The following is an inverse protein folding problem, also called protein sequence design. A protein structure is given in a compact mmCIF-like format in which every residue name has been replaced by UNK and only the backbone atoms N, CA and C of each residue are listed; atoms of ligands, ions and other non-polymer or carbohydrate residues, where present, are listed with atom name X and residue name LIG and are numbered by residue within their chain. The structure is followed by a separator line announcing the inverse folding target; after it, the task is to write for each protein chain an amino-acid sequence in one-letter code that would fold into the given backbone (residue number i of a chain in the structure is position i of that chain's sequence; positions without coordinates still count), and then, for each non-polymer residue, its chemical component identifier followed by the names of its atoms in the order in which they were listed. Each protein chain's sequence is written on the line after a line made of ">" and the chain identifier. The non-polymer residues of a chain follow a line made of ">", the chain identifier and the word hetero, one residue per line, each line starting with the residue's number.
data_IF_339329800506
#
_entry.id   IF_339329800506
#
_cell.length_a   1.000
_cell.length_b   1.000
_cell.length_c   1.000
_cell.angle_alpha   90.00
_cell.angle_beta   90.00
_cell.angle_gamma   90.00
#
_symmetry.space_group_name_H-M   'P 1'
#
loop_
_entity.id
_entity.type
_entity.pdbx_description
1 polymer ?
#
# COMPACT_ATOMS: atom_id res chain seq x y z
N UNK A 1 12.79 41.65 -0.29
CA UNK A 1 12.41 40.96 -1.46
C UNK A 1 13.11 39.47 -1.33
N UNK A 2 14.15 39.58 -0.73
CA UNK A 2 14.47 38.33 -0.60
C UNK A 2 13.72 37.53 0.40
N UNK A 3 12.94 38.04 1.71
CA UNK A 3 12.11 37.08 2.60
C UNK A 3 11.20 36.25 1.88
N UNK A 4 10.48 36.94 0.87
CA UNK A 4 9.32 36.17 0.43
C UNK A 4 9.80 34.99 0.01
N UNK A 5 11.17 34.86 -0.52
CA UNK A 5 11.13 33.09 -1.04
C UNK A 5 11.50 32.21 -0.07
N UNK A 6 11.49 32.46 1.10
CA UNK A 6 11.70 31.55 2.07
C UNK A 6 10.35 31.17 3.02
N UNK A 7 9.34 32.33 2.83
CA UNK A 7 7.88 32.11 3.25
C UNK A 7 7.10 31.34 2.62
N UNK A 8 7.80 30.94 1.11
CA UNK A 8 6.78 29.69 0.49
C UNK A 8 7.64 28.37 0.48
N UNK A 9 8.56 28.33 0.41
CA UNK A 9 9.77 27.29 1.10
C UNK A 9 8.49 26.98 2.56
N UNK A 10 8.73 27.64 3.39
CA UNK A 10 7.59 26.94 4.56
C UNK A 10 6.84 26.39 4.49
N UNK A 11 5.87 27.53 3.29
CA UNK A 11 4.52 27.19 3.17
C UNK A 11 4.00 25.50 2.56
N UNK A 12 5.18 25.24 1.87
CA UNK A 12 5.32 23.63 1.14
C UNK A 12 5.23 22.42 2.40
N UNK A 13 6.20 22.65 2.97
CA UNK A 13 6.58 21.76 3.86
C UNK A 13 5.67 21.30 4.79
N UNK A 14 4.27 22.07 5.04
CA UNK A 14 3.22 21.67 5.86
C UNK A 14 2.06 20.74 5.13
N UNK A 15 2.13 20.94 3.92
CA UNK A 15 1.15 20.21 3.12
C UNK A 15 1.72 18.67 3.00
N UNK A 16 2.63 18.27 3.58
CA UNK A 16 3.11 16.66 3.28
C UNK A 16 2.35 15.97 4.62
N UNK A 17 2.02 16.90 5.40
CA UNK A 17 1.57 16.38 6.81
C UNK A 17 -0.18 15.10 6.78
N UNK A 18 -0.85 15.49 5.79
CA UNK A 18 -2.03 14.84 5.45
C UNK A 18 -2.46 13.77 4.58
N UNK A 19 -1.86 13.14 5.17
CA UNK A 19 -1.89 11.75 4.48
C UNK A 19 -1.91 10.34 5.74
N UNK A 20 -2.19 9.15 4.96
CA UNK A 20 -2.35 8.06 5.58
C UNK A 20 -1.72 6.83 4.68
N UNK A 21 -0.71 5.94 5.90
CA UNK A 21 -0.07 5.10 5.19
C UNK A 21 -0.76 3.69 5.29
N UNK A 22 -0.76 3.01 3.99
CA UNK A 22 -0.63 1.38 4.18
C UNK A 22 0.43 1.14 3.60
N UNK A 23 0.53 -0.17 4.41
CA UNK A 23 1.80 -1.11 4.57
C UNK A 23 1.36 -2.27 3.91
N UNK A 24 1.82 -2.83 2.82
CA UNK A 24 1.31 -4.06 2.43
C UNK A 24 2.81 -5.02 2.50
N UNK A 25 2.30 -6.12 3.16
CA UNK A 25 3.41 -6.84 3.55
C UNK A 25 2.92 -8.83 4.05
N UNK A 26 3.85 -9.44 3.99
CA UNK A 26 3.03 -10.94 3.87
C UNK A 26 4.14 -11.51 4.87
N UNK A 27 3.54 -12.73 4.75
CA UNK A 27 4.37 -13.65 5.43
C UNK A 27 5.63 -14.08 4.44
N UNK A 28 5.79 -13.88 3.55
CA UNK A 28 7.12 -14.03 2.83
C UNK A 28 7.18 -13.29 2.09
N UNK A 29 7.98 -12.05 1.95
CA UNK A 29 8.03 -10.97 1.40
C UNK A 29 8.60 -11.14 0.10
N UNK A 30 8.42 -10.21 -0.78
CA UNK A 30 9.30 -10.25 -1.85
C UNK A 30 8.45 -9.95 -3.14
N UNK A 31 7.06 -10.10 -2.71
CA UNK A 31 6.16 -9.91 -3.60
C UNK A 31 5.86 -8.71 -4.40
N UNK A 32 5.31 -8.58 -5.80
CA UNK A 32 4.96 -7.70 -6.28
C UNK A 32 3.48 -7.61 -5.91
N UNK A 33 3.49 -5.70 -5.87
CA UNK A 33 2.31 -5.32 -5.31
C UNK A 33 1.74 -4.74 -6.64
N UNK A 34 0.68 -5.33 -6.80
CA UNK A 34 -0.10 -4.06 -8.20
C UNK A 34 -1.69 -4.09 -8.12
N UNK A 35 -2.10 -2.77 -8.28
CA UNK A 35 -3.74 -2.27 -7.98
C UNK A 35 -4.53 -3.34 -9.47
N UNK A 36 -5.85 -3.72 -8.80
CA UNK A 36 -6.67 -4.12 -9.87
C UNK A 36 -6.87 -3.50 -10.98
N UNK A 37 -5.89 -1.90 -11.24
CA UNK A 37 -6.21 -0.76 -12.32
C UNK A 37 -4.71 -0.58 -12.75
N UNK A 38 -3.54 -1.83 -12.43
CA UNK A 38 -2.91 -1.97 -13.09
C UNK A 38 -1.53 -1.53 -12.69
N UNK A 39 -1.98 -0.41 -11.72
CA UNK A 39 -0.59 0.37 -11.13
C UNK A 39 0.00 -0.32 -10.27
N UNK A 40 1.33 -0.64 -10.24
CA UNK A 40 2.57 -0.88 -9.33
C UNK A 40 3.32 -0.28 -8.35
N UNK A 41 3.03 -0.61 -7.25
CA UNK A 41 3.60 0.08 -5.64
C UNK A 41 4.48 -0.34 -5.09
N UNK A 42 4.96 -1.71 -5.72
CA UNK A 42 6.30 -2.23 -5.59
C UNK A 42 5.98 -3.42 -4.49
N UNK A 43 7.66 -3.45 -4.17
CA UNK A 43 7.70 -5.17 -4.04
C UNK A 43 7.91 -4.98 -2.17
N UNK A 44 6.84 -6.48 -1.94
CA UNK A 44 6.77 -6.38 -0.27
C UNK A 44 7.66 -6.52 0.67
N UNK A 45 8.03 -5.85 2.05
CA UNK A 45 7.35 -5.01 2.69
C UNK A 45 7.21 -3.91 1.58
N UNK A 46 6.26 -2.75 1.49
CA UNK A 46 5.69 -1.45 0.43
C UNK A 46 4.90 -0.60 1.34
N UNK A 47 4.82 0.51 1.46
CA UNK A 47 4.36 1.36 2.06
C UNK A 47 3.79 2.44 0.83
N UNK A 48 2.46 2.69 0.77
CA UNK A 48 1.47 3.81 0.04
C UNK A 48 1.08 5.08 0.89
N UNK A 49 1.04 5.67 0.27
CA UNK A 49 0.61 6.92 1.23
C UNK A 49 -0.56 7.21 0.49
N UNK A 50 -1.84 7.81 1.14
CA UNK A 50 -2.92 8.01 -0.08
C UNK A 50 -3.56 9.22 0.87
N UNK A 51 -3.50 10.23 -0.03
CA UNK A 51 -4.48 11.70 0.51
C UNK A 51 -5.94 11.14 1.60
N UNK A 52 -5.59 11.85 3.48
CA UNK A 52 -6.90 11.84 3.80
C UNK A 52 -7.96 12.36 3.15
N UNK A 53 -7.63 13.18 2.10
CA UNK A 53 -9.29 13.99 1.58
C UNK A 53 -9.42 12.54 0.45
N UNK A 54 -8.87 11.79 -0.34
CA UNK A 54 -9.34 10.68 -0.95
C UNK A 54 -9.88 9.71 -0.02
N UNK A 55 -9.11 9.20 1.02
CA UNK A 55 -9.79 8.54 1.52
C UNK A 55 -11.00 8.42 2.41
N UNK A 56 -11.30 9.85 2.86
CA UNK A 56 -12.17 10.24 3.36
C UNK A 56 -13.37 10.49 2.43
N UNK A 57 -13.26 10.83 0.99
CA UNK A 57 -14.29 10.52 -0.27
C UNK A 57 -14.82 9.21 -0.19
N UNK A 58 -13.80 8.01 0.27
CA UNK A 58 -14.60 6.77 -0.27
C UNK A 58 -14.77 6.38 0.77
N UNK A 59 -15.13 6.92 1.91
CA UNK A 59 -15.97 6.13 2.95
C UNK A 59 -17.40 5.74 2.76
N UNK A 60 -17.71 4.62 3.30
CA UNK A 60 -19.13 4.38 3.09
C UNK A 60 -20.07 4.43 4.37
N UNK A 61 -21.57 4.19 4.46
CA UNK A 61 -22.18 4.04 5.47
C UNK A 61 -21.20 3.63 7.22
N UNK A 62 -20.35 2.87 6.82
CA UNK A 62 -19.78 1.85 8.16
C UNK A 62 -18.53 2.62 8.57
N UNK A 63 -18.36 3.85 8.05
CA UNK A 63 -17.09 4.40 8.04
C UNK A 63 -15.77 4.30 7.59
N UNK A 64 -15.81 3.02 6.84
CA UNK A 64 -14.32 2.52 6.49
C UNK A 64 -14.00 3.60 5.62
N UNK A 65 -12.58 3.69 5.16
CA UNK A 65 -12.55 3.49 3.58
C UNK A 65 -12.08 2.65 2.94
N UNK A 66 -12.22 2.90 2.02
CA UNK A 66 -12.06 2.13 0.31
C UNK A 66 -10.62 2.53 -0.40
N UNK A 67 -9.86 1.81 -0.55
CA UNK A 67 -9.23 1.73 -1.73
C UNK A 67 -8.86 0.33 -2.58
N UNK A 68 -8.18 0.95 -3.95
CA UNK A 68 -8.30 -0.25 -4.82
C UNK A 68 -7.54 -1.40 -4.46
N UNK A 69 -8.49 -2.81 -4.63
CA UNK A 69 -7.78 -4.06 -4.62
C UNK A 69 -6.40 -4.15 -4.94
N UNK A 70 -5.80 -5.16 -4.82
CA UNK A 70 -4.05 -5.46 -5.28
C UNK A 70 -3.82 -6.82 -5.05
N UNK A 71 -3.42 -7.42 -6.36
CA UNK A 71 -2.67 -8.61 -6.31
C UNK A 71 -1.21 -8.95 -5.88
N UNK A 72 -0.88 -9.65 -5.16
CA UNK A 72 0.78 -9.86 -4.97
C UNK A 72 1.09 -10.91 -5.78
N UNK A 73 2.58 -10.73 -6.47
CA UNK A 73 2.59 -12.05 -7.44
C UNK A 73 4.45 -12.17 -7.25
N UNK A 74 4.58 -13.36 -6.76
CA UNK A 74 6.07 -13.52 -6.14
C UNK A 74 6.76 -14.31 -7.55
N UNK A 75 8.26 -13.96 -7.29
CA UNK A 75 9.14 -14.51 -8.34
C UNK A 75 8.65 -15.98 -8.91
N UNK A 76 8.56 -16.41 -8.30
CA UNK A 76 7.70 -17.99 -8.53
C UNK A 76 6.44 -17.78 -9.41
N UNK A 77 5.89 -16.80 -9.59
CA UNK A 77 4.09 -16.45 -10.32
C UNK A 77 3.29 -17.14 -9.68
N UNK A 78 3.43 -16.90 -8.47
CA UNK A 78 2.52 -17.50 -7.39
C UNK A 78 1.87 -16.08 -7.07
N UNK A 79 0.19 -15.55 -7.20
CA UNK A 79 -0.37 -15.29 -6.70
C UNK A 79 -1.57 -14.93 -5.80
N UNK A 80 -1.90 -14.35 -5.29
CA UNK A 80 -2.84 -14.03 -4.25
C UNK A 80 -3.34 -12.66 -4.51
N UNK A 81 -5.11 -12.45 -4.88
CA UNK A 81 -5.77 -11.59 -4.71
C UNK A 81 -6.50 -10.86 -3.54
N UNK A 82 -6.44 -9.80 -3.32
CA UNK A 82 -7.29 -8.91 -2.00
C UNK A 82 -8.50 -8.87 -2.75
N UNK A 83 -9.48 -8.97 -1.73
CA UNK A 83 -11.00 -8.50 -2.36
C UNK A 83 -11.03 -6.67 -2.70
N UNK A 84 -11.98 -6.53 -3.81
CA UNK A 84 -11.59 -5.68 -4.60
C UNK A 84 -13.36 -3.96 -4.42
N UNK A 85 -12.95 -3.51 -3.83
CA UNK A 85 -11.95 -2.92 -2.68
C UNK A 85 -11.91 -3.28 -1.20
N UNK A 86 -10.26 -3.35 -0.95
CA UNK A 86 -9.91 -3.15 0.17
C UNK A 86 -10.55 -2.33 1.28
N UNK A 87 -10.71 -2.64 1.81
CA UNK A 87 -11.66 -2.31 3.47
C UNK A 87 -11.18 -1.67 4.88
N UNK A 88 -10.80 -0.27 4.98
CA UNK A 88 -9.34 0.21 5.85
C UNK A 88 -10.48 0.45 7.33
N UNK A 89 -10.73 -0.15 8.06
CA UNK A 89 -11.81 0.57 8.97
C UNK A 89 -10.89 0.67 10.77
N UNK A 90 -10.81 1.79 11.22
CA UNK A 90 -10.48 2.49 11.98
C UNK A 90 -9.99 4.12 12.10
N UNK A 91 -9.09 4.92 13.05
CA UNK A 91 -9.05 5.46 13.27
C UNK A 91 -7.32 6.39 13.39
N UNK A 92 -6.84 5.26 12.46
CA UNK A 92 -5.58 5.50 12.67
C UNK A 92 -5.12 6.37 11.26
N UNK A 93 -3.97 6.58 11.25
CA UNK A 93 -2.94 7.32 9.80
C UNK A 93 -2.04 6.19 9.36
N UNK A 94 -2.05 4.46 9.67
CA UNK A 94 -1.17 4.19 9.40
C UNK A 94 -1.83 2.51 9.49
N UNK A 95 -2.06 1.93 8.58
CA UNK A 95 -3.16 0.35 8.08
C UNK A 95 -1.79 -0.60 7.86
N UNK A 96 -2.00 -1.75 8.15
CA UNK A 96 -1.30 -2.81 7.85
C UNK A 96 -2.11 -3.96 6.89
N UNK A 97 -1.71 -4.28 5.60
CA UNK A 97 -2.54 -5.52 4.89
C UNK A 97 -1.79 -6.48 4.74
N UNK A 98 -1.57 -8.00 5.35
CA UNK A 98 -1.23 -8.62 5.29
C UNK A 98 -1.90 -9.71 4.26
N UNK A 99 -1.16 -10.36 3.29
CA UNK A 99 -1.86 -11.57 2.60
C UNK A 99 -0.66 -12.35 2.17
N UNK A 100 -1.01 -13.92 2.55
CA UNK A 100 0.11 -14.49 2.55
C UNK A 100 0.34 -15.30 1.42
N UNK A 101 1.13 -15.77 1.07
CA UNK A 101 1.94 -16.85 -0.43
C UNK A 101 0.85 -17.74 -0.41
N UNK A 102 0.44 -18.18 -1.17
CA UNK A 102 -0.46 -19.54 -1.19
C UNK A 102 0.52 -20.35 -1.11
N UNK A 103 0.35 -21.51 0.31
CA UNK A 103 1.21 -22.72 0.54
C UNK A 103 1.69 -23.66 -0.78
N UNK A 104 0.13 -24.09 -1.72
CA UNK A 104 0.68 -25.07 -2.48
C UNK A 104 0.94 -24.46 -3.59
N UNK A 105 1.58 -23.22 -4.42
CA UNK A 105 1.48 -22.98 -5.23
C UNK A 105 3.07 -23.62 -5.45
N UNK A 106 3.51 -23.76 -6.76
CA UNK A 106 4.86 -24.48 -6.99
C UNK A 106 6.48 -23.27 -7.15
N UNK A 107 7.67 -23.26 -6.45
CA UNK A 107 8.59 -22.99 -6.78
C UNK A 107 8.73 -22.05 -5.50
N UNK A 108 8.44 -22.54 -4.19
CA UNK A 108 8.90 -21.30 -3.36
C UNK A 108 9.96 -21.55 -3.04
N UNK A 109 11.06 -22.33 -3.57
CA UNK A 109 12.55 -22.01 -3.34
C UNK A 109 13.00 -20.90 -4.08
N UNK A 110 12.41 -20.43 -5.29
CA UNK A 110 12.46 -19.06 -5.81
C UNK A 110 11.80 -17.84 -5.15
N UNK A 111 11.24 -18.12 -4.37
CA UNK A 111 10.55 -16.91 -3.29
C UNK A 111 11.58 -16.55 -1.65
N UNK A 112 12.23 -18.26 -1.52
CA UNK A 112 12.61 -17.44 -0.05
C UNK A 112 13.43 -16.50 -0.41
N UNK A 113 13.96 -15.51 0.65
CA UNK A 113 14.69 -14.82 0.84
C UNK A 113 16.40 -15.11 1.07
N UNK A 114 16.37 -16.46 0.94
CA UNK A 114 17.94 -16.73 1.23
C UNK A 114 17.87 -17.84 0.00
N UNK A 115 17.37 -17.78 -1.45
CA UNK A 115 17.67 -19.02 -2.28
C UNK A 115 18.87 -18.54 -2.92
N UNK A 116 19.95 -17.99 -2.26
CA UNK A 116 21.37 -18.17 -2.74
C UNK A 116 21.92 -18.85 -3.04
#
# INVERSE_FOLDING_TARGET
>A
MRISILSAALATLFLSGCSTTVIFESDLEGAEVTTVAGQKYGVTPVSVSFSNDDLDASRGPDGCARILGVTYTWPSGAKVASPNPIVLCGDGYQFRYVMKRPADAPGIEKDLPNAL
#
